data_IF_109841913744
#
_entry.id   IF_109841913744
#
_cell.length_a   1.000
_cell.length_b   1.000
_cell.length_c   1.000
_cell.angle_alpha   90.00
_cell.angle_beta   90.00
_cell.angle_gamma   90.00
#
_symmetry.space_group_name_H-M   'P 1'
#
loop_
_entity.id
_entity.type
_entity.pdbx_description
1 polymer ?
#
# COMPACT_ATOMS: atom_id res chain seq x y z
N UNK A 1 26.66 8.00 9.79
CA UNK A 1 25.98 7.42 10.30
C UNK A 1 25.18 6.59 10.12
N UNK A 2 25.17 5.59 11.37
CA UNK A 2 24.26 4.12 10.82
C UNK A 2 22.83 4.49 11.06
N UNK A 3 22.22 3.39 10.85
CA UNK A 3 20.46 3.75 10.59
C UNK A 3 20.22 4.06 12.38
N UNK A 4 18.99 4.80 12.74
CA UNK A 4 18.81 4.98 14.14
C UNK A 4 18.48 3.65 14.74
N UNK A 5 18.54 3.55 15.85
CA UNK A 5 17.87 2.07 16.98
C UNK A 5 16.97 2.75 17.76
N UNK A 6 17.30 3.85 18.54
CA UNK A 6 16.29 4.10 19.25
C UNK A 6 16.07 5.75 19.10
N UNK A 7 14.84 6.66 19.00
CA UNK A 7 14.77 7.71 19.73
C UNK A 7 14.81 8.00 20.74
N UNK A 8 15.36 9.12 21.52
CA UNK A 8 15.55 9.08 23.09
C UNK A 8 15.04 10.80 23.63
N UNK A 9 14.85 11.12 24.56
CA UNK A 9 14.04 12.16 25.28
C UNK A 9 14.60 13.39 23.89
N UNK A 10 15.94 13.58 23.80
CA UNK A 10 16.45 14.63 22.66
C UNK A 10 16.72 14.50 21.51
N UNK A 11 16.59 13.74 20.75
CA UNK A 11 17.09 13.04 19.74
C UNK A 11 17.02 11.72 19.68
N UNK A 12 18.42 11.08 18.74
CA UNK A 12 18.07 9.91 18.42
C UNK A 12 19.85 8.79 18.89
N UNK A 13 19.57 7.69 19.21
CA UNK A 13 20.81 6.73 19.34
C UNK A 13 20.99 6.01 18.10
N UNK A 14 22.03 6.12 17.47
CA UNK A 14 22.53 5.59 16.12
C UNK A 14 22.76 3.51 16.52
N UNK A 15 23.14 3.07 15.50
CA UNK A 15 23.21 1.50 15.96
C UNK A 15 24.80 1.69 15.96
N UNK A 16 25.26 2.51 15.66
CA UNK A 16 27.10 2.20 15.77
C UNK A 16 27.53 2.95 17.14
N UNK A 17 26.14 3.30 18.16
CA UNK A 17 26.02 3.82 19.71
C UNK A 17 26.45 4.84 19.75
N UNK A 18 26.77 6.27 18.32
CA UNK A 18 26.42 7.38 19.08
C UNK A 18 24.73 7.55 18.96
N UNK A 19 25.50 9.19 19.78
CA UNK A 19 23.96 9.82 20.48
C UNK A 19 23.90 11.33 20.11
N UNK A 20 22.76 11.79 19.18
CA UNK A 20 22.73 13.11 19.22
C UNK A 20 21.50 13.79 19.39
N UNK A 21 21.31 15.11 19.36
CA UNK A 21 20.14 15.61 20.05
C UNK A 21 19.48 16.52 18.43
N UNK A 22 18.30 16.54 18.83
CA UNK A 22 17.80 16.71 17.52
C UNK A 22 16.55 17.55 18.20
N UNK A 23 15.98 18.83 17.59
CA UNK A 23 14.98 19.74 17.61
C UNK A 23 13.62 19.15 16.72
N UNK A 24 13.44 18.22 15.89
CA UNK A 24 12.49 17.55 15.29
C UNK A 24 12.43 16.72 14.68
N UNK A 25 11.50 15.66 14.71
CA UNK A 25 11.71 14.72 13.58
C UNK A 25 10.53 14.48 13.06
N UNK A 26 10.82 14.27 11.71
CA UNK A 26 10.17 14.24 10.51
C UNK A 26 9.79 12.74 10.03
N UNK A 27 8.72 12.17 10.16
CA UNK A 27 8.28 10.78 10.05
C UNK A 27 8.13 10.56 8.52
N UNK A 28 9.23 10.53 8.05
CA UNK A 28 8.71 10.12 5.95
C UNK A 28 8.64 8.79 5.74
N UNK A 29 8.12 7.86 7.00
CA UNK A 29 8.19 6.26 6.21
C UNK A 29 7.04 6.02 6.11
N UNK A 30 5.95 6.85 5.13
CA UNK A 30 5.11 5.91 4.18
C UNK A 30 3.98 6.17 5.15
N UNK A 31 2.50 5.39 4.39
CA UNK A 31 1.68 5.33 4.89
C UNK A 31 1.19 3.96 5.04
N UNK A 32 -0.03 3.89 5.57
CA UNK A 32 -0.46 2.26 5.48
C UNK A 32 -2.48 2.82 4.97
N UNK A 33 -2.59 1.81 4.07
CA UNK A 33 -3.94 1.92 3.74
C UNK A 33 -4.94 1.81 4.03
N UNK A 34 -6.13 2.10 4.32
CA UNK A 34 -7.63 2.36 5.31
C UNK A 34 -7.90 1.20 5.24
N UNK A 35 -7.65 0.44 3.99
CA UNK A 35 -8.74 -0.58 3.71
C UNK A 35 -9.56 -1.58 4.86
N UNK A 36 -8.28 -2.27 5.31
CA UNK A 36 -8.52 -2.63 6.77
C UNK A 36 -9.46 -2.58 7.64
N UNK A 37 -9.46 -1.38 7.70
CA UNK A 37 -10.19 -0.97 9.11
C UNK A 37 -12.19 -0.75 8.39
N UNK A 38 -12.43 -0.83 6.85
CA UNK A 38 -13.85 -0.96 6.47
C UNK A 38 -14.04 -2.31 5.39
N UNK A 39 -13.08 -2.75 4.87
CA UNK A 39 -13.25 -4.25 4.47
C UNK A 39 -13.26 -5.27 4.93
N UNK A 40 -14.01 -5.63 5.63
CA UNK A 40 -13.78 -7.02 6.73
C UNK A 40 -14.24 -8.11 5.73
N UNK A 41 -13.35 -9.24 6.18
CA UNK A 41 -13.54 -10.67 5.83
C UNK A 41 -12.87 -11.06 4.77
N UNK A 42 -11.77 -10.03 3.86
CA UNK A 42 -11.33 -10.01 2.66
C UNK A 42 -9.95 -10.39 3.02
N UNK A 43 -9.31 -11.40 2.15
CA UNK A 43 -8.18 -12.37 2.12
C UNK A 43 -7.31 -11.31 1.00
N UNK A 44 -7.76 -10.52 0.38
CA UNK A 44 -6.92 -9.86 -0.52
C UNK A 44 -6.59 -8.67 -0.31
N UNK A 45 -6.61 -8.22 1.04
CA UNK A 45 -5.28 -7.49 1.15
C UNK A 45 -4.41 -7.73 2.37
N UNK A 46 -3.63 -7.35 2.53
CA UNK A 46 -2.24 -7.06 3.53
C UNK A 46 -3.20 -6.83 4.44
N UNK A 47 -2.51 -6.56 5.64
CA UNK A 47 -2.37 -6.03 7.10
C UNK A 47 -2.04 -3.92 6.85
N UNK A 48 -0.75 -3.82 5.69
CA UNK A 48 -0.42 -2.63 5.35
C UNK A 48 -2.17 -2.13 4.63
N UNK A 49 -3.32 -2.59 4.04
CA UNK A 49 -4.09 -2.54 3.05
C UNK A 49 -3.61 -2.08 2.00
N UNK A 50 -2.45 -3.62 1.39
CA UNK A 50 -2.32 -2.99 -0.01
C UNK A 50 -2.78 -4.59 -0.69
N UNK A 51 -2.94 -5.11 -1.84
CA UNK A 51 -3.58 -6.54 -2.82
C UNK A 51 -2.27 -7.08 -2.25
N UNK A 52 -2.37 -8.51 -1.60
CA UNK A 52 -1.26 -9.52 -1.22
C UNK A 52 -0.71 -10.09 -2.69
N UNK A 53 -1.47 -10.05 -3.67
CA UNK A 53 -0.95 -10.01 -5.18
C UNK A 53 -0.12 -9.02 -5.76
N UNK A 54 0.96 -9.20 -5.96
CA UNK A 54 2.04 -8.30 -6.83
C UNK A 54 1.51 -7.86 -8.03
N UNK A 55 1.66 -6.22 -8.40
CA UNK A 55 1.34 -6.14 -9.71
C UNK A 55 1.89 -7.43 -10.96
N UNK A 56 1.48 -7.40 -12.20
CA UNK A 56 0.29 -7.34 -12.22
C UNK A 56 -0.97 -7.81 -12.38
N UNK A 57 -1.12 -8.61 -10.97
CA UNK A 57 -2.16 -9.40 -10.92
C UNK A 57 -2.90 -9.47 -9.43
N UNK A 58 -2.27 -8.10 -8.95
CA UNK A 58 -3.17 -7.54 -7.43
C UNK A 58 -4.33 -6.52 -7.36
N UNK A 59 -5.19 -6.58 -8.92
CA UNK A 59 -6.16 -5.75 -9.73
C UNK A 59 -7.34 -6.28 -9.36
N UNK A 60 -7.78 -7.80 -9.15
CA UNK A 60 -9.00 -8.71 -9.55
C UNK A 60 -9.06 -9.19 -8.13
N UNK A 61 -9.92 -8.74 -7.05
CA UNK A 61 -10.19 -9.79 -5.82
C UNK A 61 -11.54 -10.84 -6.12
N UNK A 62 -12.04 -11.51 -5.34
CA UNK A 62 -13.31 -12.24 -5.51
C UNK A 62 -14.57 -11.40 -5.38
N UNK A 63 -15.69 -12.36 -5.87
CA UNK A 63 -17.07 -11.67 -5.71
C UNK A 63 -17.41 -10.09 -6.48
N UNK A 64 -16.75 -10.15 -7.34
CA UNK A 64 -16.31 -8.46 -7.99
C UNK A 64 -15.91 -7.19 -7.10
N UNK A 65 -14.96 -7.56 -6.59
CA UNK A 65 -13.95 -6.52 -5.27
C UNK A 65 -13.07 -6.13 -6.81
N UNK A 66 -12.75 -5.20 -7.01
CA UNK A 66 -11.50 -5.48 -7.80
C UNK A 66 -10.51 -3.85 -6.48
N UNK A 67 -9.16 -3.96 -7.20
CA UNK A 67 -8.61 -2.92 -6.58
C UNK A 67 -7.43 -2.17 -7.52
N UNK A 68 -7.45 -0.48 -7.59
CA UNK A 68 -7.33 0.27 -8.13
C UNK A 68 -5.64 1.12 -7.79
N UNK A 69 -4.58 1.44 -7.93
CA UNK A 69 -3.42 2.58 -7.70
C UNK A 69 -2.93 1.92 -6.64
N UNK A 70 -3.54 0.27 -5.79
CA UNK A 70 -2.32 0.09 -4.75
C UNK A 70 -1.34 -0.57 -4.89
N UNK A 71 -0.93 -0.65 -5.80
CA UNK A 71 -0.17 -1.17 -6.68
C UNK A 71 1.62 -0.55 -6.33
N UNK A 72 1.69 0.35 -5.87
CA UNK A 72 2.92 1.10 -5.50
C UNK A 72 3.35 1.60 -6.68
N UNK A 73 2.80 2.05 -8.05
CA UNK A 73 3.80 1.83 -9.31
C UNK A 73 2.94 3.55 -10.20
N UNK A 74 2.47 4.79 -9.08
CA UNK A 74 2.65 5.69 -9.32
C UNK A 74 1.06 5.95 -10.31
N UNK A 75 1.11 7.22 -10.77
CA UNK A 75 -0.24 7.25 -11.80
C UNK A 75 -0.27 6.26 -12.80
N UNK A 76 0.55 6.28 -13.19
CA UNK A 76 0.76 5.32 -14.73
C UNK A 76 0.16 3.90 -14.15
N UNK A 77 0.94 2.90 -13.00
CA UNK A 77 0.10 2.12 -12.35
C UNK A 77 -1.37 1.84 -12.26
N UNK A 78 -2.06 3.23 -11.81
CA UNK A 78 -3.05 3.29 -11.36
C UNK A 78 -4.32 3.30 -12.80
N UNK A 79 -4.00 3.83 -13.77
CA UNK A 79 -4.13 3.98 -15.35
C UNK A 79 -4.00 2.40 -15.91
N UNK A 80 -3.34 1.57 -15.63
CA UNK A 80 -3.18 0.41 -15.60
C UNK A 80 -4.34 -0.45 -15.36
N UNK A 81 -4.36 -0.35 -14.17
CA UNK A 81 -5.07 -1.33 -13.11
C UNK A 81 -6.61 -1.10 -13.55
N UNK A 82 -7.10 0.32 -13.63
CA UNK A 82 -8.16 1.13 -13.62
C UNK A 82 -8.61 0.45 -15.72
N UNK A 83 -7.87 0.52 -16.70
CA UNK A 83 -7.62 -0.28 -17.75
C UNK A 83 -8.34 -1.56 -17.43
N UNK A 84 -7.60 -2.45 -17.11
CA UNK A 84 -7.90 -3.75 -16.78
C UNK A 84 -9.21 -4.36 -16.12
N UNK A 85 -10.11 -3.59 -15.68
CA UNK A 85 -10.78 -3.71 -14.25
C UNK A 85 -12.14 -3.37 -15.49
N UNK A 86 -12.11 -1.93 -16.28
CA UNK A 86 -12.64 -2.05 -17.17
C UNK A 86 -13.27 -3.18 -18.72
N UNK A 87 -11.82 -3.05 -18.66
CA UNK A 87 -11.88 -4.42 -19.77
C UNK A 87 -12.82 -5.38 -19.13
N UNK A 88 -12.50 -6.12 -18.22
CA UNK A 88 -13.11 -7.63 -17.15
C UNK A 88 -14.77 -6.80 -17.22
N UNK A 89 -14.90 -5.94 -16.48
CA UNK A 89 -16.39 -5.45 -16.33
C UNK A 89 -16.99 -5.42 -17.60
N UNK A 90 -16.73 -5.09 -18.82
CA UNK A 90 -17.20 -5.32 -19.95
C UNK A 90 -17.50 -6.36 -20.61
N UNK A 91 -15.94 -7.46 -20.42
CA UNK A 91 -16.42 -8.76 -20.74
C UNK A 91 -17.95 -9.38 -20.18
N UNK A 92 -17.71 -9.01 -18.72
CA UNK A 92 -18.74 -10.04 -18.21
C UNK A 92 -20.10 -9.17 -18.37
N UNK A 93 -20.25 -8.26 -18.44
CA UNK A 93 -21.69 -7.59 -19.11
C UNK A 93 -22.21 -8.18 -20.65
N UNK A 94 -21.23 -8.18 -21.31
CA UNK A 94 -21.43 -9.29 -22.92
C UNK A 94 -22.26 -10.45 -22.24
N UNK A 95 -22.09 -11.04 -21.17
CA UNK A 95 -22.61 -12.73 -20.71
C UNK A 95 -23.82 -12.42 -20.51
N UNK A 96 -24.37 -11.46 -20.40
CA UNK A 96 -26.19 -10.81 -19.63
C UNK A 96 -26.46 -10.28 -21.31
N UNK A 97 -25.73 -9.68 -22.02
CA UNK A 97 -26.36 -9.00 -23.09
C UNK A 97 -26.78 -10.64 -24.43
#
# INVERSE_FOLDING_TARGET
MGGVKEVTHRGAKFVNGEEKEFDALILATGYKSNVPTWLKGCDFFSEDGMPKMPFPHGWKGQKGLYSVGCTKRGILGAGIDARKIASDRAMEWRKFS
#
